data_IF_696693271966
#
_entry.id   IF_696693271966
#
_cell.length_a   1.000
_cell.length_b   1.000
_cell.length_c   1.000
_cell.angle_alpha   90.00
_cell.angle_beta   90.00
_cell.angle_gamma   90.00
#
_symmetry.space_group_name_H-M   'P 1'
#
loop_
_entity.id
_entity.type
_entity.pdbx_description
1 polymer ?
#
# COMPACT_ATOMS: atom_id res chain seq x y z
N UNK A 1 6.09 -12.91 20.22
CA UNK A 1 7.38 -11.94 20.20
C UNK A 1 8.27 -11.91 20.94
N UNK A 2 8.40 -12.69 22.11
CA UNK A 2 9.49 -12.79 23.30
C UNK A 2 10.31 -14.13 22.31
N UNK A 3 10.26 -14.99 21.72
CA UNK A 3 11.09 -15.55 21.30
C UNK A 3 12.22 -15.20 19.97
N UNK A 4 11.99 -14.00 19.15
CA UNK A 4 12.39 -13.54 18.43
C UNK A 4 13.62 -12.59 19.10
N UNK A 5 13.45 -12.40 20.50
CA UNK A 5 14.36 -11.35 21.63
C UNK A 5 15.24 -12.14 21.83
N UNK A 6 15.48 -13.84 22.23
CA UNK A 6 16.15 -14.89 22.62
C UNK A 6 16.91 -15.32 21.04
N UNK A 7 16.48 -15.37 20.47
CA UNK A 7 16.77 -15.73 18.88
C UNK A 7 18.20 -15.03 18.39
N UNK A 8 17.84 -12.95 18.84
CA UNK A 8 18.77 -12.26 18.94
C UNK A 8 20.06 -11.80 19.33
N UNK A 9 19.65 -12.42 20.93
CA UNK A 9 20.32 -12.21 21.61
C UNK A 9 21.24 -13.26 21.65
N UNK A 10 21.29 -14.75 21.57
CA UNK A 10 21.94 -15.89 20.87
C UNK A 10 22.52 -15.60 19.83
N UNK A 11 22.43 -14.96 18.71
CA UNK A 11 23.26 -14.58 17.37
C UNK A 11 24.06 -13.44 17.52
N UNK A 12 23.64 -12.59 18.52
CA UNK A 12 24.61 -11.53 18.70
C UNK A 12 25.76 -12.22 20.02
N UNK A 13 25.48 -12.68 20.79
CA UNK A 13 26.58 -13.68 21.69
C UNK A 13 27.37 -14.67 20.78
N UNK A 14 26.83 -15.19 19.66
CA UNK A 14 27.80 -15.79 18.60
C UNK A 14 28.70 -14.70 18.27
N UNK A 15 28.11 -13.87 17.21
CA UNK A 15 29.06 -13.01 16.97
C UNK A 15 30.22 -12.19 17.66
N UNK A 16 29.55 -11.64 19.18
CA UNK A 16 30.57 -11.32 19.94
C UNK A 16 31.84 -12.55 20.37
N UNK A 17 31.30 -13.54 20.12
CA UNK A 17 32.72 -14.77 19.99
C UNK A 17 33.57 -14.76 19.08
N UNK A 18 33.28 -14.35 17.60
CA UNK A 18 34.02 -14.20 16.59
C UNK A 18 34.72 -13.14 16.31
N UNK A 19 33.77 -11.89 17.09
CA UNK A 19 34.92 -10.53 17.23
C UNK A 19 36.02 -10.83 18.48
N UNK A 20 36.35 -11.93 19.16
CA UNK A 20 37.39 -11.78 19.69
C UNK A 20 38.85 -12.58 19.07
N UNK A 21 38.40 -13.67 17.82
CA UNK A 21 39.00 -14.17 17.38
C UNK A 21 39.78 -13.36 16.14
N UNK A 22 38.92 -12.44 15.46
CA UNK A 22 39.06 -11.64 14.13
C UNK A 22 38.06 -10.35 14.18
N UNK A 23 39.50 -9.12 14.61
CA UNK A 23 38.42 -8.15 14.48
C UNK A 23 37.61 -7.18 13.41
N UNK A 24 36.76 -7.74 13.62
CA UNK A 24 35.23 -7.19 12.33
C UNK A 24 34.86 -6.15 12.98
N UNK A 25 33.84 -5.28 12.31
CA UNK A 25 33.17 -4.33 12.59
C UNK A 25 31.99 -4.23 13.62
N UNK A 26 31.08 -4.14 14.19
CA UNK A 26 31.72 -2.68 15.17
C UNK A 26 32.81 -3.13 16.40
N UNK A 27 32.89 -4.10 16.45
CA UNK A 27 34.23 -4.39 17.69
C UNK A 27 35.40 -3.88 17.38
N UNK A 28 36.11 -2.69 17.24
CA UNK A 28 36.99 -2.53 16.99
C UNK A 28 38.55 -2.53 17.90
N UNK A 29 38.34 -3.60 19.20
CA UNK A 29 38.73 -4.17 20.21
C UNK A 29 38.74 -5.32 20.47
N UNK A 30 39.50 -6.41 21.17
CA UNK A 30 39.12 -7.36 21.69
C UNK A 30 37.92 -7.11 23.06
N UNK A 31 38.63 -6.14 24.08
CA UNK A 31 38.06 -5.66 25.09
C UNK A 31 36.67 -5.12 24.57
N UNK A 32 36.27 -4.43 23.70
CA UNK A 32 34.68 -4.44 23.45
C UNK A 32 33.95 -5.78 23.44
N UNK A 33 34.72 -6.55 22.36
CA UNK A 33 33.90 -7.90 22.28
C UNK A 33 33.75 -8.54 23.19
N UNK A 34 34.47 -8.92 24.23
CA UNK A 34 34.75 -9.71 25.74
C UNK A 34 33.29 -8.69 26.86
N UNK A 35 33.23 -7.38 26.45
CA UNK A 35 32.50 -6.60 27.11
C UNK A 35 30.72 -7.03 26.51
N UNK A 36 31.10 -6.82 25.42
CA UNK A 36 29.23 -7.24 24.10
C UNK A 36 28.62 -8.46 25.24
N UNK A 37 29.94 -9.66 25.03
CA UNK A 37 29.69 -11.01 25.48
C UNK A 37 29.21 -11.10 26.69
N UNK A 38 30.16 -10.13 27.62
CA UNK A 38 29.40 -10.23 29.02
C UNK A 38 28.46 -9.70 29.37
N UNK A 39 27.36 -8.64 28.59
CA UNK A 39 26.56 -8.11 28.53
C UNK A 39 25.36 -8.90 28.44
N UNK A 40 25.35 -9.85 27.26
CA UNK A 40 24.60 -10.10 26.19
C UNK A 40 24.55 -11.90 27.61
N UNK A 41 25.23 -12.37 27.92
CA UNK A 41 25.28 -13.67 29.39
C UNK A 41 24.16 -13.31 30.46
N UNK A 42 24.49 -11.78 30.94
CA UNK A 42 23.67 -10.94 31.64
C UNK A 42 22.08 -11.09 31.29
N UNK A 43 21.67 -10.71 30.33
CA UNK A 43 20.15 -10.29 29.87
C UNK A 43 20.22 -11.93 29.25
N UNK A 44 20.43 -12.69 28.74
CA UNK A 44 20.01 -14.60 29.42
C UNK A 44 19.48 -14.84 30.83
N UNK A 45 20.63 -14.77 31.73
CA UNK A 45 20.56 -15.20 33.24
C UNK A 45 19.27 -13.86 33.72
N UNK A 46 19.02 -12.45 33.39
CA UNK A 46 18.19 -12.21 34.45
C UNK A 46 16.85 -12.19 33.53
N UNK A 47 17.13 -12.65 32.63
CA UNK A 47 15.33 -12.91 31.62
C UNK A 47 14.23 -14.06 32.33
N UNK A 48 14.97 -14.91 33.17
CA UNK A 48 14.95 -16.62 33.65
C UNK A 48 13.47 -16.19 34.71
N UNK A 49 13.86 -15.27 35.75
CA UNK A 49 12.89 -15.30 36.63
C UNK A 49 11.42 -15.32 36.66
N UNK A 50 11.08 -14.56 35.78
CA UNK A 50 9.20 -14.46 35.52
C UNK A 50 8.44 -15.00 34.98
N UNK A 51 9.04 -16.44 35.24
CA UNK A 51 8.11 -17.64 34.40
C UNK A 51 7.84 -18.59 35.37
N UNK A 52 7.46 -18.41 36.75
CA UNK A 52 6.92 -19.42 37.81
C UNK A 52 5.93 -18.74 39.01
N UNK A 53 4.80 -18.50 38.41
CA UNK A 53 3.97 -18.36 39.53
C UNK A 53 2.15 -19.06 39.37
N UNK A 54 2.28 -20.48 39.25
CA UNK A 54 0.68 -21.19 39.49
C UNK A 54 0.24 -20.65 40.89
N UNK A 55 -1.13 -20.67 40.47
CA UNK A 55 -1.76 -19.67 41.53
C UNK A 55 -1.97 -20.42 43.08
N UNK A 56 -3.23 -19.80 43.74
CA UNK A 56 -4.25 -19.91 44.44
C UNK A 56 -4.80 -19.06 45.05
N UNK A 57 -6.12 -19.33 45.19
CA UNK A 57 -7.56 -18.48 45.32
C UNK A 57 -7.14 -18.19 46.61
N UNK A 58 -8.13 -17.01 47.38
CA UNK A 58 -9.14 -16.69 48.58
C UNK A 58 -8.98 -15.15 48.51
N UNK A 59 -10.37 -15.35 48.61
CA UNK A 59 -11.31 -14.28 49.11
C UNK A 59 -10.68 -13.53 50.71
N UNK A 60 -10.64 -12.50 50.86
CA UNK A 60 -12.03 -11.67 52.37
C UNK A 60 -11.48 -10.16 51.83
N UNK A 61 -12.44 -10.04 52.55
CA UNK A 61 -13.64 -9.05 52.40
C UNK A 61 -13.35 -7.11 52.92
N UNK A 62 -13.88 -6.34 51.96
CA UNK A 62 -14.44 -4.96 52.64
C UNK A 62 -13.40 -4.15 53.84
N UNK A 63 -12.71 -3.56 52.66
CA UNK A 63 -12.35 -2.33 53.51
C UNK A 63 -12.13 -1.14 52.18
N UNK A 64 -12.77 -1.24 50.94
CA UNK A 64 -11.86 -0.46 49.93
C UNK A 64 -13.23 0.04 49.57
N UNK A 65 -14.29 0.54 50.08
CA UNK A 65 -15.54 1.33 49.18
C UNK A 65 -15.67 2.63 49.46
N UNK A 66 -14.43 3.82 50.48
CA UNK A 66 -14.60 4.98 50.98
C UNK A 66 -13.61 5.33 50.10
N UNK A 67 -12.42 5.11 49.70
CA UNK A 67 -10.98 6.03 49.04
C UNK A 67 -11.20 5.83 47.71
N UNK A 68 -12.06 4.95 47.25
CA UNK A 68 -12.32 4.79 45.32
C UNK A 68 -12.72 6.01 45.13
N UNK A 69 -13.99 6.92 46.20
CA UNK A 69 -14.73 7.81 45.56
C UNK A 69 -14.24 9.17 45.57
N UNK A 70 -13.09 9.34 46.49
CA UNK A 70 -12.15 10.82 46.20
C UNK A 70 -10.98 11.00 45.22
N UNK A 71 -10.56 9.68 45.23
CA UNK A 71 -9.87 9.44 44.02
C UNK A 71 -10.34 9.35 42.64
N UNK A 72 -11.75 9.19 42.78
CA UNK A 72 -12.01 9.22 41.39
C UNK A 72 -12.82 10.32 40.86
N UNK A 73 -13.38 11.19 41.92
CA UNK A 73 -13.18 12.90 41.32
C UNK A 73 -12.45 13.50 41.20
N UNK A 74 -11.14 13.16 41.52
CA UNK A 74 -10.23 13.43 41.27
C UNK A 74 -9.59 13.80 40.14
N UNK A 75 -9.56 12.49 40.07
CA UNK A 75 -8.87 11.49 38.61
C UNK A 75 -10.06 12.00 37.05
N UNK A 76 -11.04 12.37 37.34
CA UNK A 76 -12.16 13.18 36.35
C UNK A 76 -11.58 14.59 36.37
N UNK A 77 -11.37 15.30 36.68
CA UNK A 77 -10.83 16.61 37.21
C UNK A 77 -9.52 16.88 36.42
N UNK A 78 -8.62 15.66 36.45
CA UNK A 78 -7.34 15.84 36.13
C UNK A 78 -7.30 15.40 34.70
N UNK A 79 -7.81 14.45 34.28
CA UNK A 79 -7.69 13.87 32.92
C UNK A 79 -8.79 14.20 31.96
N UNK A 80 -9.91 15.44 32.23
CA UNK A 80 -10.62 16.20 31.58
C UNK A 80 -9.45 17.57 30.98
N UNK A 81 -8.52 17.76 31.42
CA UNK A 81 -7.20 18.32 30.24
C UNK A 81 -6.36 17.79 30.02
N UNK A 82 -6.37 16.42 29.19
CA UNK A 82 -5.66 16.20 28.24
C UNK A 82 -5.24 17.20 27.26
N UNK A 83 -4.22 17.41 27.33
CA UNK A 83 -3.44 18.29 26.24
C UNK A 83 -3.97 18.55 25.30
N UNK A 84 -5.15 19.32 24.97
CA UNK A 84 -5.84 20.05 23.84
C UNK A 84 -4.27 20.76 23.48
N UNK A 85 -3.54 20.14 22.59
CA UNK A 85 -2.74 20.91 22.07
C UNK A 85 -3.06 21.74 21.09
N UNK A 86 -3.20 23.28 21.73
CA UNK A 86 -3.98 23.90 20.87
C UNK A 86 -2.80 24.30 19.59
N UNK A 87 -3.58 23.75 18.55
CA UNK A 87 -2.82 23.99 16.90
C UNK A 87 -1.87 25.00 17.11
N UNK A 88 -0.51 24.97 16.60
CA UNK A 88 0.13 26.16 16.68
C UNK A 88 -0.12 27.29 15.52
N UNK A 89 -0.59 28.86 16.02
CA UNK A 89 -0.94 29.73 14.72
C UNK A 89 -0.26 29.49 13.63
N UNK A 90 -1.06 29.61 12.02
CA UNK A 90 -0.46 29.62 10.93
C UNK A 90 -0.73 30.89 10.32
N UNK A 91 0.14 31.87 9.72
CA UNK A 91 -0.18 32.70 8.89
C UNK A 91 -0.96 34.04 9.80
N UNK A 92 -2.31 34.65 8.92
CA UNK A 92 -2.35 35.46 9.80
C UNK A 92 -3.85 34.94 10.91
N UNK A 93 -2.66 34.24 11.99
CA UNK A 93 -4.35 34.02 12.65
C UNK A 93 -4.85 32.92 12.84
N UNK A 94 -4.77 32.24 11.61
CA UNK A 94 -5.16 30.86 11.44
C UNK A 94 -4.46 29.84 12.28
N UNK A 95 -5.26 28.51 12.21
CA UNK A 95 -4.96 27.56 13.62
C UNK A 95 -4.43 26.23 12.04
N UNK A 96 -2.88 26.20 12.45
CA UNK A 96 -2.20 24.83 12.09
C UNK A 96 -2.97 23.46 12.37
N UNK A 97 -3.12 22.78 11.06
CA UNK A 97 -4.06 21.58 10.82
C UNK A 97 -2.89 20.83 10.50
N UNK A 98 -3.12 19.31 10.52
CA UNK A 98 -2.57 18.27 9.89
C UNK A 98 -2.96 17.31 9.76
N UNK A 99 -4.46 16.87 9.76
CA UNK A 99 -5.34 15.91 8.80
C UNK A 99 -4.98 15.74 7.53
N UNK A 100 -5.79 14.88 7.04
CA UNK A 100 -5.84 14.50 5.10
C UNK A 100 -7.21 14.76 4.97
N UNK A 101 -7.40 15.32 4.12
CA UNK A 101 -8.94 15.79 3.64
C UNK A 101 -9.39 15.51 2.10
N UNK A 102 -10.33 15.24 1.69
CA UNK A 102 -10.42 14.72 0.06
C UNK A 102 -11.00 16.46 -0.43
N UNK A 103 -10.88 16.18 -1.63
CA UNK A 103 -11.44 17.70 -2.11
C UNK A 103 -12.49 17.19 -3.42
N UNK A 104 -13.31 18.22 -3.43
CA UNK A 104 -14.93 18.50 -4.07
C UNK A 104 -14.82 19.09 -5.31
N UNK A 105 -14.83 18.32 -6.87
CA UNK A 105 -14.68 19.44 -7.24
C UNK A 105 -13.67 19.83 -7.92
N UNK A 106 -13.63 20.62 -8.85
CA UNK A 106 -12.14 21.37 -9.19
C UNK A 106 -12.20 22.60 -8.87
N UNK A 107 -10.77 22.89 -8.27
CA UNK A 107 -10.28 24.27 -7.72
C UNK A 107 -8.74 24.54 -8.27
N UNK A 108 -8.69 25.89 -8.59
CA UNK A 108 -6.92 26.20 -8.51
C UNK A 108 -6.72 26.72 -7.24
N UNK A 109 -5.20 26.70 -7.08
CA UNK A 109 -4.40 27.04 -5.66
C UNK A 109 -4.55 28.29 -5.49
N UNK A 110 -4.40 29.24 -4.37
CA UNK A 110 -4.18 30.35 -4.65
C UNK A 110 -2.81 30.59 -3.72
N UNK A 111 -1.71 32.39 -4.01
CA UNK A 111 -0.62 32.16 -3.31
C UNK A 111 -1.05 32.68 -1.94
N UNK A 112 -2.57 33.38 -1.55
CA UNK A 112 -2.78 33.65 -0.01
C UNK A 112 -4.16 33.45 -0.10
N UNK A 113 -4.94 33.26 1.18
CA UNK A 113 -6.16 33.20 1.57
C UNK A 113 -7.07 34.30 1.12
N UNK A 114 -7.37 34.47 -0.08
CA UNK A 114 -7.84 35.59 -1.12
C UNK A 114 -8.24 35.24 -2.08
N UNK A 115 -9.71 35.27 -2.50
CA UNK A 115 -10.03 34.88 -3.87
C UNK A 115 -9.62 35.63 -5.10
N UNK A 116 -9.14 37.36 -4.50
CA UNK A 116 -8.20 38.13 -5.49
C UNK A 116 -6.97 37.48 -5.79
N UNK A 117 -6.38 36.89 -4.75
CA UNK A 117 -4.82 36.54 -4.87
C UNK A 117 -4.48 36.04 -6.08
N UNK A 118 -3.68 36.56 -6.56
CA UNK A 118 -2.87 35.31 -7.74
C UNK A 118 -3.17 34.05 -7.50
N UNK A 119 -3.25 33.65 -8.51
CA UNK A 119 -2.77 31.78 -8.52
C UNK A 119 -1.61 31.30 -8.99
N UNK A 120 -1.38 30.47 -8.71
CA UNK A 120 0.19 29.51 -8.27
C UNK A 120 -0.03 28.95 -9.85
N UNK A 121 1.23 29.58 -10.66
CA UNK A 121 1.31 28.84 -11.78
C UNK A 121 2.51 27.64 -12.01
N UNK A 122 2.08 27.01 -12.39
CA UNK A 122 2.58 25.76 -12.88
C UNK A 122 3.69 26.11 -14.34
N UNK A 123 4.94 26.33 -13.68
CA UNK A 123 5.83 26.73 -14.60
C UNK A 123 6.17 25.92 -15.45
N UNK A 124 6.36 24.47 -15.31
CA UNK A 124 6.81 23.49 -15.72
C UNK A 124 5.72 23.57 -17.49
N UNK A 125 4.11 22.46 -16.69
CA UNK A 125 3.18 23.29 -17.67
C UNK A 125 2.95 24.15 -18.58
N UNK A 126 3.31 25.04 -17.82
CA UNK A 126 3.21 26.29 -18.56
C UNK A 126 4.16 26.60 -20.14
N UNK A 127 5.47 26.63 -19.57
CA UNK A 127 6.78 26.31 -20.55
C UNK A 127 6.31 25.21 -21.76
N UNK A 128 5.83 24.04 -21.28
CA UNK A 128 5.86 22.72 -22.27
C UNK A 128 4.64 23.31 -23.06
N UNK A 129 3.80 23.77 -22.71
CA UNK A 129 2.25 24.04 -23.75
C UNK A 129 2.34 25.31 -24.09
N UNK A 130 2.76 26.28 -24.21
CA UNK A 130 3.37 27.77 -24.48
C UNK A 130 1.64 28.23 -23.72
N UNK A 131 1.20 28.06 -22.91
CA UNK A 131 0.21 29.17 -22.55
C UNK A 131 0.55 28.95 -20.89
N UNK A 132 -0.06 30.03 -20.41
CA UNK A 132 -0.73 30.17 -19.03
C UNK A 132 -1.13 28.67 -18.54
N UNK A 133 -0.59 28.11 -17.28
CA UNK A 133 -1.35 26.86 -16.95
C UNK A 133 -1.23 27.03 -15.61
N UNK A 134 -2.17 27.02 -14.18
CA UNK A 134 -2.04 27.17 -12.84
C UNK A 134 -2.05 25.63 -12.84
N UNK A 135 -1.58 25.51 -11.16
CA UNK A 135 -1.68 24.20 -10.30
C UNK A 135 -3.21 24.71 -9.86
N UNK A 136 -3.97 23.21 -10.17
CA UNK A 136 -4.92 22.98 -9.72
C UNK A 136 -5.38 21.22 -8.38
N UNK A 137 -6.42 21.31 -8.07
CA UNK A 137 -6.57 19.92 -7.05
C UNK A 137 -7.93 20.07 -8.13
N UNK A 138 -8.18 18.54 -7.45
CA UNK A 138 -9.85 17.99 -8.26
C UNK A 138 -10.26 16.75 -7.26
N UNK A 139 -11.12 16.05 -7.18
CA UNK A 139 -11.60 14.97 -6.30
C UNK A 139 -10.85 13.63 -6.45
N UNK A 140 -9.49 13.96 -7.53
CA UNK A 140 -9.24 12.43 -7.67
C UNK A 140 -8.03 12.91 -6.41
N UNK A 141 -7.63 14.27 -5.60
CA UNK A 141 -6.79 13.96 -4.89
C UNK A 141 -6.88 14.61 -3.73
N UNK A 142 -6.25 13.80 -2.66
CA UNK A 142 -5.91 14.28 -1.22
C UNK A 142 -5.36 15.43 -0.37
N UNK A 143 -5.47 16.15 0.17
CA UNK A 143 -4.59 17.07 0.29
C UNK A 143 -4.73 17.21 2.16
N UNK A 144 -3.74 17.20 2.73
CA UNK A 144 -2.89 17.62 3.87
C UNK A 144 -3.31 19.40 4.17
N UNK A 145 -4.30 19.59 5.32
CA UNK A 145 -4.56 20.62 5.86
C UNK A 145 -3.40 20.96 6.46
N UNK A 146 -2.44 22.76 6.36
CA UNK A 146 -1.57 23.01 6.64
C UNK A 146 -1.98 24.14 7.93
N UNK A 147 -2.91 25.08 7.06
CA UNK A 147 -3.26 26.25 7.97
C UNK A 147 -4.77 26.36 7.67
N UNK A 148 -5.72 26.92 8.55
CA UNK A 148 -7.09 26.96 8.25
C UNK A 148 -7.39 28.66 8.93
N UNK A 149 -7.94 29.40 8.02
CA UNK A 149 -8.02 30.77 7.74
C UNK A 149 -9.67 30.97 7.98
N UNK A 150 -10.69 31.16 8.43
CA UNK A 150 -12.05 32.00 7.83
C UNK A 150 -12.37 30.92 7.27
N UNK A 151 -12.72 31.55 5.82
CA UNK A 151 -13.61 30.22 4.47
C UNK A 151 -12.30 29.90 3.87
N UNK A 152 -10.75 29.51 4.36
CA UNK A 152 -9.79 29.52 3.68
C UNK A 152 -9.08 28.11 4.14
N UNK A 153 -8.25 27.41 3.53
CA UNK A 153 -7.01 26.24 4.04
C UNK A 153 -6.13 26.48 3.07
N UNK A 154 -4.59 26.57 3.56
CA UNK A 154 -4.13 26.28 3.00
C UNK A 154 -3.37 24.95 3.02
N UNK A 155 -3.06 24.11 1.79
CA UNK A 155 -2.89 22.66 1.69
C UNK A 155 -1.61 22.57 1.30
N UNK A 156 -1.81 20.92 1.14
CA UNK A 156 -0.48 20.59 0.29
C UNK A 156 -0.87 19.10 0.16
N UNK A 157 -0.97 19.00 -1.33
CA UNK A 157 -1.37 17.60 -2.11
C UNK A 157 -0.30 16.26 -0.95
N UNK A 158 -1.36 15.14 -0.99
CA UNK A 158 -1.12 13.89 -0.45
C UNK A 158 -0.76 13.10 -1.57
N UNK A 159 -1.76 12.74 -2.19
CA UNK A 159 -2.17 12.28 -3.28
C UNK A 159 -2.58 13.02 -4.80
N UNK A 160 -1.94 13.00 -5.96
CA UNK A 160 -0.83 12.00 -5.91
C UNK A 160 0.64 12.46 -5.27
N UNK A 161 1.43 11.40 -5.24
CA UNK A 161 2.55 11.69 -4.88
C UNK A 161 3.60 12.09 -5.37
N UNK A 162 3.51 12.23 -6.93
CA UNK A 162 4.16 13.21 -7.42
C UNK A 162 4.18 14.71 -7.76
N UNK A 163 3.17 15.23 -6.63
CA UNK A 163 2.66 16.25 -6.45
C UNK A 163 2.86 17.03 -5.35
N UNK A 164 3.30 16.18 -3.95
CA UNK A 164 3.33 16.73 -3.06
C UNK A 164 4.07 17.77 -2.95
N UNK A 165 5.11 18.33 -3.55
CA UNK A 165 5.59 19.13 -3.16
C UNK A 165 4.90 20.47 -3.45
N UNK A 166 3.48 20.69 -3.98
CA UNK A 166 2.68 21.59 -4.34
C UNK A 166 1.99 22.15 -3.09
N UNK A 167 1.83 23.46 -2.98
CA UNK A 167 1.29 23.81 -1.63
C UNK A 167 0.18 24.88 -2.24
N UNK A 168 -1.01 25.40 -1.54
CA UNK A 168 -1.65 26.88 -1.98
C UNK A 168 -2.90 27.12 -1.19
N UNK A 169 -3.40 27.75 -1.11
CA UNK A 169 -4.84 28.40 -0.41
C UNK A 169 -6.00 27.61 -1.18
N UNK A 170 -6.75 27.30 -0.94
CA UNK A 170 -8.82 27.05 -1.12
C UNK A 170 -9.61 27.49 -0.54
N UNK A 171 -10.67 27.54 -0.92
CA UNK A 171 -11.78 27.48 0.11
C UNK A 171 -11.80 26.62 0.76
N UNK A 172 -12.69 26.44 2.29
CA UNK A 172 -12.97 25.59 3.53
C UNK A 172 -14.21 24.73 2.21
N UNK A 173 -14.84 24.93 1.53
CA UNK A 173 -15.98 24.54 0.87
C UNK A 173 -15.53 23.08 0.04
N UNK A 174 -14.28 23.82 -0.83
CA UNK A 174 -13.25 22.49 -1.40
C UNK A 174 -12.93 21.75 -0.70
N UNK A 175 -12.87 21.55 0.54
CA UNK A 175 -13.00 20.31 1.24
C UNK A 175 -13.92 19.68 1.84
N UNK A 176 -13.37 18.03 2.06
CA UNK A 176 -14.65 17.32 2.85
C UNK A 176 -13.50 16.47 3.85
N UNK A 177 -14.08 16.42 4.88
CA UNK A 177 -13.83 15.14 5.47
C UNK A 177 -13.66 13.68 5.07
N UNK A 178 -12.50 13.16 5.06
CA UNK A 178 -12.65 11.48 4.76
C UNK A 178 -13.26 10.50 5.55
N UNK A 179 -14.58 10.07 5.42
CA UNK A 179 -15.11 9.04 5.84
C UNK A 179 -14.74 7.77 5.89
N UNK A 180 -13.98 7.42 6.88
CA UNK A 180 -13.92 5.87 7.18
C UNK A 180 -14.89 5.18 8.49
N UNK A 181 -14.97 3.59 7.58
CA UNK A 181 -14.97 2.50 8.26
C UNK A 181 -14.82 1.87 10.23
N UNK A 182 -15.37 0.65 10.88
CA UNK A 182 -14.83 0.75 11.95
C UNK A 182 -13.69 0.23 11.83
N UNK A 183 -12.66 -0.07 10.82
CA UNK A 183 -11.42 -0.38 10.94
C UNK A 183 -10.89 0.60 10.80
N UNK A 184 -11.07 1.47 10.24
CA UNK A 184 -9.94 3.08 9.49
C UNK A 184 -9.96 3.09 8.35
N UNK A 185 -10.34 2.13 7.37
CA UNK A 185 -10.44 2.40 5.77
C UNK A 185 -11.68 3.43 5.44
N UNK A 186 -10.98 4.20 4.63
CA UNK A 186 -11.61 4.95 3.55
C UNK A 186 -12.87 4.39 2.80
N UNK A 187 -14.18 5.80 3.64
CA UNK A 187 -15.29 5.28 2.76
C UNK A 187 -15.41 6.15 1.62
N UNK A 188 -15.50 5.85 0.09
CA UNK A 188 -15.79 6.64 -0.68
C UNK A 188 -17.45 6.70 -1.15
N UNK A 189 -17.68 8.30 -1.39
CA UNK A 189 -18.76 8.83 -1.63
C UNK A 189 -18.50 9.36 -3.14
N UNK A 190 -19.74 9.81 -3.62
CA UNK A 190 -19.78 10.31 -4.98
C UNK A 190 -19.53 11.47 -5.05
N UNK A 191 -18.86 11.73 -4.52
CA UNK A 191 -17.96 13.33 -5.21
C UNK A 191 -16.68 12.49 -4.84
N UNK A 192 -16.26 11.75 -4.94
CA UNK A 192 -15.36 10.81 -5.00
C UNK A 192 -14.85 10.66 -6.20
N UNK A 193 -15.77 10.41 -7.02
CA UNK A 193 -15.94 9.64 -8.45
C UNK A 193 -15.89 10.86 -9.57
N UNK A 194 -15.00 11.04 -10.71
CA UNK A 194 -15.71 11.69 -12.24
C UNK A 194 -16.88 10.79 -12.42
N UNK A 195 -17.65 11.15 -12.72
CA UNK A 195 -18.61 10.33 -13.84
C UNK A 195 -18.96 11.11 -15.31
N UNK A 196 -18.52 10.36 -15.86
CA UNK A 196 -19.03 10.81 -17.83
C UNK A 196 -20.67 9.86 -18.06
N UNK A 197 -20.45 10.03 -19.64
CA UNK A 197 -22.00 9.47 -20.03
C UNK A 197 -21.98 7.95 -19.98
N UNK A 198 -21.00 7.03 -19.02
CA UNK A 198 -20.91 5.52 -19.32
C UNK A 198 -21.50 5.10 -18.02
N UNK A 199 -20.38 6.02 -17.18
CA UNK A 199 -20.71 5.83 -15.46
C UNK A 199 -21.67 6.40 -14.78
N UNK A 200 -22.61 7.42 -15.17
CA UNK A 200 -23.24 8.04 -14.40
C UNK A 200 -24.80 7.51 -14.37
N UNK A 201 -25.00 6.62 -15.11
CA UNK A 201 -26.11 5.62 -15.09
C UNK A 201 -26.00 4.71 -13.90
N UNK A 202 -24.82 4.43 -13.69
CA UNK A 202 -24.14 2.84 -12.54
C UNK A 202 -23.64 3.53 -10.91
N UNK A 203 -23.79 4.98 -11.27
CA UNK A 203 -23.41 5.63 -9.52
C UNK A 203 -22.97 4.83 -8.53
N UNK A 204 -24.59 4.38 -8.17
CA UNK A 204 -24.91 3.64 -6.67
C UNK A 204 -24.06 2.08 -6.67
N UNK A 205 -23.90 1.74 -7.95
CA UNK A 205 -23.42 0.28 -8.09
C UNK A 205 -22.06 0.54 -7.98
N UNK A 206 -21.46 1.51 -8.36
CA UNK A 206 -20.30 1.77 -8.53
C UNK A 206 -19.47 2.37 -7.31
N UNK A 207 -20.69 2.72 -6.53
CA UNK A 207 -19.84 3.02 -5.71
C UNK A 207 -19.83 2.27 -3.93
N UNK A 208 -20.70 1.78 -4.35
CA UNK A 208 -21.05 0.30 -3.43
C UNK A 208 -20.25 -0.94 -3.50
N UNK A 209 -19.57 -0.87 -4.95
CA UNK A 209 -18.56 -2.12 -5.59
C UNK A 209 -17.19 -1.60 -5.14
N UNK A 210 -17.00 -0.15 -5.29
CA UNK A 210 -15.83 0.18 -4.79
C UNK A 210 -15.60 0.44 -3.16
N UNK A 211 -16.11 0.63 -2.61
CA UNK A 211 -16.45 0.55 -1.15
C UNK A 211 -16.08 -1.33 -0.68
N UNK A 212 -16.26 -2.12 -1.62
CA UNK A 212 -16.58 -3.19 -1.63
C UNK A 212 -15.09 -4.07 -1.80
N UNK A 213 -14.62 -3.15 -2.57
CA UNK A 213 -13.13 -3.67 -3.22
C UNK A 213 -12.54 -3.02 -2.34
N UNK A 214 -12.36 -1.86 -2.07
CA UNK A 214 -11.26 -1.33 -0.63
C UNK A 214 -11.67 -1.85 0.96
N UNK A 215 -12.79 -2.54 0.87
CA UNK A 215 -12.81 -3.42 2.02
C UNK A 215 -12.14 -5.14 1.73
N UNK A 216 -12.69 -5.37 1.01
CA UNK A 216 -12.50 -6.97 0.78
C UNK A 216 -10.88 -7.27 0.02
N UNK A 217 -10.42 -6.35 -0.56
CA UNK A 217 -9.01 -6.70 -1.27
C UNK A 217 -8.08 -5.92 -0.45
N UNK A 218 -7.23 -7.08 0.25
CA UNK A 218 -5.98 -6.73 0.94
C UNK A 218 -4.97 -5.97 -0.21
N UNK A 219 -5.10 -5.89 -1.27
CA UNK A 219 -3.70 -5.65 -2.32
C UNK A 219 -4.37 -4.73 -3.02
N UNK A 220 -5.61 -3.99 -1.93
CA UNK A 220 -5.88 -2.60 -2.98
C UNK A 220 -5.91 -1.69 -1.32
N UNK A 221 -4.60 -1.49 -0.93
CA UNK A 221 -4.56 -0.48 0.21
C UNK A 221 -5.01 1.57 -0.21
N UNK A 222 -4.93 1.32 -1.36
CA UNK A 222 -5.31 3.23 -1.61
C UNK A 222 -6.30 2.39 -3.38
N UNK A 223 -7.42 3.01 -3.33
CA UNK A 223 -8.19 3.13 -4.97
C UNK A 223 -8.30 4.57 -5.52
N UNK A 224 -7.50 4.81 -6.56
CA UNK A 224 -8.03 6.08 -7.13
C UNK A 224 -9.26 5.57 -8.01
N UNK A 225 -10.25 6.78 -7.66
CA UNK A 225 -11.81 6.47 -7.81
C UNK A 225 -11.93 7.17 -9.24
N UNK A 226 -10.66 8.37 -9.11
CA UNK A 226 -10.99 8.98 -10.62
C UNK A 226 -10.73 8.21 -11.82
N UNK A 227 -9.82 6.87 -12.27
CA UNK A 227 -10.15 5.76 -13.14
C UNK A 227 -10.89 5.53 -13.40
N UNK A 228 -12.47 5.19 -12.44
CA UNK A 228 -13.69 4.42 -12.87
C UNK A 228 -13.79 4.65 -14.14
N UNK A 229 -13.85 3.77 -14.80
CA UNK A 229 -14.22 3.62 -16.42
C UNK A 229 -14.68 2.17 -17.14
N UNK A 230 -15.49 2.22 -18.25
CA UNK A 230 -16.13 1.57 -18.65
C UNK A 230 -14.60 0.52 -19.63
N UNK A 231 -14.84 -0.33 -19.59
CA UNK A 231 -13.94 -1.52 -20.10
C UNK A 231 -14.09 -1.58 -21.58
N UNK A 232 -13.28 -0.88 -23.04
CA UNK A 232 -13.94 -1.34 -24.35
C UNK A 232 -13.67 -2.45 -24.85
N UNK A 233 -12.44 -3.25 -24.05
CA UNK A 233 -12.64 -4.89 -24.40
C UNK A 233 -12.80 -5.87 -23.70
N UNK A 234 -13.43 -5.61 -22.43
CA UNK A 234 -13.94 -6.57 -21.52
C UNK A 234 -15.78 -6.30 -21.55
N UNK A 235 -16.71 -5.28 -21.81
CA UNK A 235 -18.07 -4.93 -21.75
C UNK A 235 -18.49 -5.16 -23.32
N UNK A 236 -19.93 -5.70 -23.13
CA UNK A 236 -20.69 -6.60 -24.25
C UNK A 236 -22.05 -6.07 -23.95
N UNK A 237 -22.49 -5.83 -25.56
CA UNK A 237 -23.77 -5.45 -25.31
C UNK A 237 -24.67 -5.85 -24.23
N UNK A 238 -25.29 -4.85 -23.58
CA UNK A 238 -26.16 -5.67 -21.92
C UNK A 238 -25.27 -6.09 -20.72
N UNK A 239 -23.86 -6.18 -21.25
CA UNK A 239 -23.11 -6.50 -20.37
C UNK A 239 -21.40 -5.80 -19.88
N UNK A 240 -22.08 -4.50 -19.29
CA UNK A 240 -20.84 -3.65 -19.20
C UNK A 240 -19.91 -4.04 -17.94
N UNK A 241 -18.82 -4.01 -18.18
CA UNK A 241 -17.79 -3.99 -17.54
C UNK A 241 -16.58 -3.22 -17.32
N UNK A 242 -16.50 -2.38 -15.78
CA UNK A 242 -16.50 -1.48 -15.41
C UNK A 242 -14.53 -2.00 -14.73
N UNK A 243 -13.99 -0.86 -14.24
CA UNK A 243 -12.45 -1.52 -13.70
C UNK A 243 -12.15 0.03 -12.94
N UNK A 244 -11.68 0.14 -12.08
CA UNK A 244 -11.19 0.95 -10.92
C UNK A 244 -9.35 0.26 -10.61
N UNK A 245 -8.34 1.43 -10.58
CA UNK A 245 -7.48 1.03 -9.99
C UNK A 245 -7.30 1.20 -8.66
N UNK A 246 -6.56 0.51 -8.47
CA UNK A 246 -5.52 -0.03 -6.88
C UNK A 246 -4.35 0.62 -6.66
N UNK A 247 -3.63 1.42 -6.12
CA UNK A 247 -2.72 1.65 -5.97
C UNK A 247 -1.99 2.46 -6.99
N UNK A 248 -0.41 3.35 -6.99
CA UNK A 248 0.18 3.45 -7.53
C UNK A 248 1.54 3.52 -8.23
N UNK A 249 1.92 4.11 -9.41
CA UNK A 249 3.11 3.76 -9.65
C UNK A 249 3.42 2.24 -10.29
N UNK A 250 4.19 1.37 -9.88
CA UNK A 250 4.54 0.23 -10.80
C UNK A 250 3.58 -0.88 -10.22
N UNK A 251 3.31 -1.02 -9.15
CA UNK A 251 2.27 -1.48 -8.21
C UNK A 251 0.68 -1.42 -8.67
N UNK A 252 0.62 -0.14 -9.65
CA UNK A 252 -0.85 -0.16 -9.61
C UNK A 252 -1.85 -1.70 -10.64
N UNK A 253 -2.65 -1.67 -10.35
CA UNK A 253 -3.71 -2.70 -10.89
C UNK A 253 -5.24 -2.06 -11.45
N UNK A 254 -5.37 -2.73 -12.31
CA UNK A 254 -7.12 -2.55 -11.87
C UNK A 254 -7.99 -3.59 -11.63
N UNK A 255 -9.21 -3.06 -10.64
CA UNK A 255 -9.96 -4.52 -10.53
C UNK A 255 -10.95 -4.31 -11.14
N UNK A 256 -11.48 -5.43 -12.15
CA UNK A 256 -12.40 -5.37 -12.74
C UNK A 256 -13.95 -5.73 -11.94
N UNK A 257 -15.15 -5.40 -12.65
CA UNK A 257 -16.42 -5.49 -11.74
C UNK A 257 -17.48 -4.94 -13.11
N UNK A 258 -18.90 -6.21 -12.80
CA UNK A 258 -20.00 -5.37 -13.27
C UNK A 258 -21.11 -4.63 -12.05
N UNK A 259 -21.76 -4.20 -12.93
CA UNK A 259 -22.81 -3.37 -11.83
C UNK A 259 -24.17 -4.67 -11.43
N UNK A 260 -23.71 -5.71 -11.70
CA UNK A 260 -24.69 -7.12 -10.73
C UNK A 260 -23.75 -7.56 -10.03
N UNK A 261 -22.15 -7.08 -9.80
CA UNK A 261 -21.15 -7.55 -8.65
C UNK A 261 -21.48 -6.88 -7.53
N UNK A 262 -22.52 -5.69 -7.55
CA UNK A 262 -22.80 -5.24 -5.53
C UNK A 262 -23.28 -6.30 -5.05
N UNK A 263 -23.67 -7.46 -5.31
CA UNK A 263 -24.85 -8.39 -4.67
C UNK A 263 -23.71 -8.95 -3.92
N UNK A 264 -24.57 -9.49 -2.86
CA UNK A 264 -23.57 -9.96 -1.39
C UNK A 264 -22.89 -11.37 -1.68
N UNK A 265 -23.20 -11.87 -2.85
CA UNK A 265 -21.92 -13.10 -3.55
C UNK A 265 -21.02 -12.99 -4.01
N UNK A 266 -21.07 -12.17 -4.77
CA UNK A 266 -19.99 -12.03 -5.81
C UNK A 266 -18.50 -11.13 -4.23
N UNK A 267 -17.22 -12.20 -4.71
CA UNK A 267 -16.48 -11.42 -3.67
C UNK A 267 -14.96 -10.65 -4.39
N UNK A 268 -14.23 -9.80 -3.94
CA UNK A 268 -13.61 -9.11 -4.15
C UNK A 268 -12.14 -9.18 -3.31
N UNK A 269 -11.87 -10.49 -3.46
CA UNK A 269 -10.80 -10.94 -2.25
C UNK A 269 -9.61 -10.79 -3.17
N UNK A 270 -8.56 -11.00 -2.28
CA UNK A 270 -6.98 -10.84 -2.88
C UNK A 270 -6.76 -11.57 -4.01
N UNK A 271 -6.30 -11.62 -5.32
CA UNK A 271 -6.07 -13.21 -5.43
C UNK A 271 -4.64 -13.66 -5.12
N UNK A 272 -4.04 -14.50 -4.85
CA UNK A 272 -2.63 -15.18 -4.73
C UNK A 272 -2.26 -15.66 -5.92
N UNK A 273 -0.96 -14.92 -6.36
CA UNK A 273 0.19 -15.62 -7.04
C UNK A 273 -0.17 -17.42 -6.99
N UNK A 274 0.27 -17.96 -8.23
CA UNK A 274 0.10 -19.65 -7.71
C UNK A 274 1.23 -20.14 -7.36
N UNK A 275 2.46 -18.94 -7.54
CA UNK A 275 3.57 -19.18 -6.48
C UNK A 275 5.12 -20.05 -7.07
N UNK A 276 6.19 -19.34 -7.13
CA UNK A 276 7.61 -19.78 -7.95
C UNK A 276 7.72 -21.63 -8.82
N UNK A 277 7.66 -21.92 -7.70
CA UNK A 277 7.53 -23.62 -8.22
C UNK A 277 6.47 -23.96 -8.98
N UNK A 278 5.57 -23.69 -8.72
CA UNK A 278 4.54 -24.00 -9.24
C UNK A 278 4.10 -23.34 -10.95
N UNK A 279 4.67 -21.83 -10.79
CA UNK A 279 4.63 -21.16 -12.41
C UNK A 279 5.86 -21.41 -12.78
N UNK A 280 6.90 -21.58 -12.55
CA UNK A 280 7.85 -22.49 -13.38
C UNK A 280 7.70 -23.95 -13.68
N UNK A 281 7.12 -24.57 -12.88
CA UNK A 281 7.11 -26.22 -13.58
C UNK A 281 5.89 -26.02 -14.62
N UNK A 282 4.50 -25.02 -14.57
CA UNK A 282 3.84 -25.17 -15.51
C UNK A 282 4.57 -24.32 -16.74
N UNK A 283 5.57 -23.36 -16.61
CA UNK A 283 5.83 -22.71 -17.77
C UNK A 283 7.03 -23.56 -18.74
N UNK A 284 7.48 -24.60 -17.85
CA UNK A 284 7.90 -25.29 -18.67
C UNK A 284 7.44 -26.58 -19.27
N UNK A 285 5.97 -26.94 -18.86
CA UNK A 285 5.62 -27.82 -19.73
C UNK A 285 4.96 -27.12 -20.67
N UNK A 286 4.84 -25.72 -21.00
CA UNK A 286 4.36 -25.43 -22.03
C UNK A 286 6.00 -25.09 -23.01
N UNK A 287 6.39 -24.84 -22.51
CA UNK A 287 7.81 -25.25 -23.14
C UNK A 287 8.03 -26.39 -23.84
N UNK A 288 7.79 -27.54 -23.34
CA UNK A 288 7.55 -29.12 -24.07
C UNK A 288 6.54 -28.88 -24.46
N UNK A 289 5.25 -28.50 -24.63
CA UNK A 289 4.08 -29.01 -25.11
C UNK A 289 4.62 -28.24 -27.17
N UNK A 290 5.15 -26.87 -26.56
CA UNK A 290 5.54 -25.54 -27.74
C UNK A 290 6.68 -26.30 -28.90
N UNK A 291 7.80 -27.28 -28.20
CA UNK A 291 8.85 -28.18 -29.15
C UNK A 291 8.03 -29.19 -29.62
N UNK A 292 8.96 -29.31 -30.90
CA UNK A 292 9.30 -30.23 -32.24
C UNK A 292 9.50 -31.97 -31.34
N UNK A 293 10.48 -31.63 -30.19
CA UNK A 293 11.06 -32.86 -29.67
C UNK A 293 10.43 -32.73 -27.64
N UNK A 294 9.40 -33.10 -27.90
CA UNK A 294 9.77 -32.32 -26.02
C UNK A 294 10.42 -33.10 -25.17
N UNK A 295 11.25 -34.17 -25.35
CA UNK A 295 12.03 -34.92 -24.55
C UNK A 295 13.02 -34.66 -24.64
N UNK A 296 13.58 -33.12 -25.64
CA UNK A 296 14.94 -32.59 -25.65
C UNK A 296 14.85 -31.34 -25.04
N UNK A 297 13.82 -30.88 -24.00
CA UNK A 297 13.80 -29.42 -23.84
C UNK A 297 14.39 -29.18 -22.58
N UNK A 298 15.60 -28.62 -22.61
CA UNK A 298 16.09 -28.15 -21.02
C UNK A 298 16.00 -26.84 -20.90
N UNK A 299 14.87 -26.92 -20.27
CA UNK A 299 14.22 -25.22 -19.26
C UNK A 299 14.90 -25.09 -18.15
N UNK A 300 15.96 -23.82 -18.05
CA UNK A 300 16.41 -22.96 -17.50
C UNK A 300 15.78 -22.33 -16.43
N UNK A 301 16.17 -23.07 -15.00
CA UNK A 301 15.44 -23.02 -13.54
C UNK A 301 15.78 -22.35 -12.93
N UNK A 302 16.99 -21.88 -12.83
CA UNK A 302 17.78 -20.91 -12.30
C UNK A 302 18.98 -20.02 -13.02
N UNK A 303 19.13 -20.18 -13.81
CA UNK A 303 20.19 -18.81 -14.76
C UNK A 303 19.84 -17.94 -14.74
N UNK A 304 18.48 -17.79 -16.50
CA UNK A 304 18.23 -17.27 -16.58
C UNK A 304 16.31 -17.02 -16.56
N UNK A 305 15.82 -17.52 -15.54
CA UNK A 305 14.56 -17.84 -14.88
C UNK A 305 14.28 -16.28 -13.89
N UNK A 306 13.45 -15.30 -14.02
CA UNK A 306 13.13 -14.44 -13.26
C UNK A 306 10.93 -14.71 -13.53
N UNK A 307 11.16 -14.57 -12.00
CA UNK A 307 9.68 -14.86 -10.73
C UNK A 307 9.21 -13.32 -10.86
N UNK A 308 8.26 -12.52 -11.43
CA UNK A 308 7.49 -11.40 -11.49
C UNK A 308 6.04 -11.36 -10.58
N UNK A 309 6.03 -11.72 -9.21
CA UNK A 309 4.81 -11.59 -8.68
C UNK A 309 4.47 -9.94 -8.90
N UNK A 310 2.90 -10.11 -9.20
CA UNK A 310 2.32 -8.65 -9.09
C UNK A 310 0.98 -8.44 -8.13
N UNK A 311 1.52 -7.39 -7.31
CA UNK A 311 -0.11 -7.26 -6.33
C UNK A 311 -1.40 -6.93 -7.02
N UNK A 312 -1.69 -7.49 -7.88
CA UNK A 312 -2.88 -7.72 -8.96
C UNK A 312 -3.17 -9.84 -8.34
N UNK A 313 -2.11 -10.15 -7.47
CA UNK A 313 -2.35 -11.76 -7.64
C UNK A 313 -1.68 -12.44 -9.40
N UNK A 314 -0.93 -11.43 -10.39
CA UNK A 314 -0.87 -11.72 -11.64
C UNK A 314 0.70 -12.58 -11.20
N UNK A 315 1.37 -13.09 -12.01
CA UNK A 315 2.49 -13.37 -11.57
C UNK A 315 3.23 -13.79 -13.32
N UNK A 316 4.50 -13.33 -13.80
CA UNK A 316 4.96 -13.62 -15.21
C UNK A 316 6.85 -14.39 -14.37
N UNK A 317 6.09 -15.73 -15.37
CA UNK A 317 7.64 -16.16 -15.32
C UNK A 317 8.17 -15.98 -16.72
N UNK A 318 10.07 -15.44 -16.38
CA UNK A 318 10.37 -15.11 -17.94
C UNK A 318 11.15 -15.89 -17.94
N UNK A 319 12.09 -17.08 -19.17
CA UNK A 319 13.05 -17.75 -18.26
C UNK A 319 13.39 -17.98 -20.48
N UNK A 320 14.45 -18.96 -20.21
CA UNK A 320 15.01 -19.82 -21.91
C UNK A 320 14.73 -21.07 -21.58
N UNK A 321 15.22 -21.63 -22.97
CA UNK A 321 14.91 -23.04 -22.95
C UNK A 321 15.24 -23.36 -24.12
N UNK A 322 16.24 -24.52 -24.40
CA UNK A 322 17.02 -25.17 -25.39
C UNK A 322 16.06 -26.31 -25.82
N UNK A 323 15.77 -26.58 -27.58
CA UNK A 323 15.30 -27.57 -27.99
C UNK A 323 15.44 -28.07 -29.56
N UNK A 324 15.60 -29.52 -29.45
CA UNK A 324 15.97 -29.93 -30.83
C UNK A 324 15.05 -29.62 -31.94
N UNK A 325 15.31 -28.90 -33.39
CA UNK A 325 13.84 -29.04 -34.28
C UNK A 325 14.36 -30.39 -35.40
N UNK A 326 13.44 -30.25 -36.55
CA UNK A 326 13.63 -31.60 -36.80
C UNK A 326 14.94 -31.88 -37.95
N UNK A 327 15.55 -30.99 -37.74
CA UNK A 327 17.03 -31.47 -38.68
C UNK A 327 17.76 -31.81 -37.20
N UNK A 328 17.29 -32.16 -36.21
CA UNK A 328 18.46 -32.62 -34.68
C UNK A 328 19.21 -31.19 -34.02
N UNK A 329 19.04 -30.25 -34.85
CA UNK A 329 19.67 -29.00 -34.23
C UNK A 329 19.28 -28.51 -33.04
N UNK A 330 19.89 -28.19 -32.03
CA UNK A 330 19.83 -27.58 -31.14
C UNK A 330 19.28 -25.70 -31.21
N UNK A 331 18.15 -25.63 -30.71
CA UNK A 331 17.75 -24.04 -30.94
C UNK A 331 17.34 -23.14 -29.42
N UNK A 332 17.72 -22.27 -28.96
CA UNK A 332 17.64 -21.27 -27.82
C UNK A 332 16.22 -20.14 -27.88
N UNK A 333 15.34 -20.65 -27.08
CA UNK A 333 14.26 -19.88 -27.22
C UNK A 333 14.23 -18.98 -26.07
N UNK A 334 13.69 -17.54 -25.81
CA UNK A 334 12.77 -16.69 -24.95
C UNK A 334 11.54 -17.52 -24.62
N UNK A 335 11.12 -17.77 -23.77
CA UNK A 335 9.58 -18.10 -23.23
C UNK A 335 9.18 -17.03 -22.08
N UNK A 336 7.96 -16.51 -22.07
CA UNK A 336 7.21 -15.60 -20.92
C UNK A 336 6.14 -16.34 -20.55
N UNK A 337 5.83 -16.28 -19.46
CA UNK A 337 4.47 -16.91 -19.50
C UNK A 337 3.67 -16.23 -18.36
N UNK A 338 2.58 -15.59 -18.53
CA UNK A 338 1.60 -14.47 -17.76
C UNK A 338 0.39 -15.51 -17.01
N UNK A 339 0.48 -15.59 -15.48
CA UNK A 339 -0.27 -16.52 -14.72
C UNK A 339 -1.19 -15.12 -14.32
N UNK A 340 -2.88 -15.71 -14.15
CA UNK A 340 -3.62 -15.25 -13.40
C UNK A 340 -4.18 -15.82 -12.46
N UNK A 341 -3.74 -15.95 -11.17
CA UNK A 341 -4.16 -17.06 -9.93
C UNK A 341 -3.29 -18.08 -10.61
N UNK A 342 -3.94 -19.18 -11.19
CA UNK A 342 -3.51 -20.39 -11.26
C UNK A 342 -3.85 -20.92 -12.78
N UNK A 343 -4.62 -19.74 -13.33
CA UNK A 343 -4.67 -19.70 -14.89
C UNK A 343 -3.37 -19.27 -15.62
N UNK A 344 -2.85 -19.71 -16.80
CA UNK A 344 -2.13 -19.41 -17.84
C UNK A 344 -2.56 -18.50 -18.83
N UNK A 345 -2.61 -17.20 -18.73
CA UNK A 345 -3.52 -16.37 -19.65
C UNK A 345 -2.67 -15.59 -21.07
N UNK A 346 -1.69 -16.02 -20.98
CA UNK A 346 -0.34 -15.15 -22.15
C UNK A 346 0.68 -15.94 -21.94
N UNK A 347 1.15 -16.76 -23.03
CA UNK A 347 2.84 -17.40 -23.68
C UNK A 347 3.09 -16.16 -24.62
N UNK A 348 4.38 -16.21 -24.26
CA UNK A 348 5.02 -15.61 -25.59
C UNK A 348 6.36 -16.63 -25.78
N UNK A 349 6.55 -17.13 -27.23
CA UNK A 349 7.91 -17.91 -27.30
C UNK A 349 8.56 -17.39 -28.28
N UNK A 350 9.41 -17.18 -28.39
CA UNK A 350 10.43 -16.78 -29.16
C UNK A 350 11.87 -17.26 -29.32
N UNK A 351 12.46 -16.89 -30.70
CA UNK A 351 13.65 -18.10 -30.99
C UNK A 351 14.80 -16.96 -30.57
N UNK A 352 16.37 -17.14 -30.11
CA UNK A 352 17.12 -16.22 -29.98
C UNK A 352 17.91 -16.25 -30.86
N UNK A 353 17.87 -15.09 -31.66
CA UNK A 353 19.08 -14.71 -32.80
C UNK A 353 20.22 -14.62 -31.47
N UNK A 354 21.80 -15.57 -31.98
CA UNK A 354 22.88 -15.42 -31.53
C UNK A 354 23.36 -13.98 -32.43
#
# INVERSE_FOLDING_TARGET
MTDYIVIILFLWGLYSIVGLVFPIAPFSSRKAASISLVITIALLFFSRPLLERKGSDQTLDDFKLDQTRETADSAIKENAIRDVKIPEPCGQGGIAMGDVVAVTGEHLLHASADQNSSKIKNVKASNILGKDHFHQIDSSTTVRRLCVQEEWAEVQIVTPDWLTHVKGWVPNTALREIESNEYGGRIYVEEDFYWDSETSQFKKDIINIVNKISHENENCESIDPYTVAKSTSQSSPGDPVFFVTCGSGVDAFNVWFRPSDADVDTTFLAKKPLGKVSAVNQCEEVAKKAALNPSTVEFSKLWDLAYLPHKSGRERVISTFTAKNSLNMERSYRINCLFDGSQLIEIQIAEQTS
#
